data_IF_537634391617
#
_entry.id   IF_537634391617
#
_cell.length_a   1.000
_cell.length_b   1.000
_cell.length_c   1.000
_cell.angle_alpha   90.00
_cell.angle_beta   90.00
_cell.angle_gamma   90.00
#
_symmetry.space_group_name_H-M   'P 1'
#
loop_
_entity.id
_entity.type
_entity.pdbx_description
1 polymer ?
#
# COMPACT_ATOMS: atom_id res chain seq x y z
N UNK A 1 -24.53 11.97 14.60
CA UNK A 1 -23.96 11.38 15.63
C UNK A 1 -22.63 11.57 15.08
N UNK A 2 -21.26 10.95 16.12
CA UNK A 2 -20.24 10.86 15.67
C UNK A 2 -19.94 9.28 15.82
N UNK A 3 -18.95 8.73 14.85
CA UNK A 3 -18.44 7.50 14.51
C UNK A 3 -17.15 7.38 14.44
N UNK A 4 -16.44 6.95 15.21
CA UNK A 4 -14.96 6.24 15.55
C UNK A 4 -14.29 4.85 15.61
N UNK A 5 -13.86 4.98 14.72
CA UNK A 5 -13.29 3.74 13.78
C UNK A 5 -12.06 3.97 14.10
N UNK A 6 -11.01 2.26 14.56
CA UNK A 6 -9.55 1.66 14.79
C UNK A 6 -9.28 1.37 13.32
N UNK A 7 -8.01 1.59 12.89
CA UNK A 7 -7.75 1.19 11.89
C UNK A 7 -6.15 0.36 12.01
N UNK A 8 -5.77 -0.75 11.73
CA UNK A 8 -4.97 -1.64 11.87
C UNK A 8 -3.97 -1.75 10.55
N UNK A 9 -2.59 -1.98 10.59
CA UNK A 9 -2.10 -2.26 8.52
C UNK A 9 -2.72 -3.49 8.59
N UNK A 10 -2.94 -4.28 9.04
CA UNK A 10 -3.62 -5.63 8.55
C UNK A 10 -4.96 -5.31 7.62
N UNK A 11 -5.77 -4.07 7.90
CA UNK A 11 -7.21 -4.28 7.44
C UNK A 11 -6.91 -2.53 6.22
N UNK A 12 -5.58 -2.40 5.96
CA UNK A 12 -5.03 -1.39 4.52
C UNK A 12 -6.01 -1.50 3.12
N UNK A 13 -6.83 -3.19 3.21
CA UNK A 13 -7.34 -3.79 1.77
C UNK A 13 -8.69 -2.78 2.54
N UNK A 14 -8.92 -2.18 3.31
CA UNK A 14 -10.51 -2.02 3.74
C UNK A 14 -10.00 -0.64 3.45
N UNK A 15 -9.08 0.39 3.61
CA UNK A 15 -9.19 1.64 4.01
C UNK A 15 -9.37 2.53 2.90
N UNK A 16 -8.80 1.36 1.37
CA UNK A 16 -9.57 2.25 0.41
C UNK A 16 -10.69 2.37 0.34
N UNK A 17 -11.76 1.13 0.74
CA UNK A 17 -12.89 1.43 0.59
C UNK A 17 -13.99 2.45 1.51
N UNK A 18 -13.25 2.32 2.76
CA UNK A 18 -13.74 3.86 3.33
C UNK A 18 -13.78 5.26 3.11
N UNK A 19 -12.39 5.47 2.49
CA UNK A 19 -11.66 6.53 1.60
C UNK A 19 -12.91 6.54 1.12
N UNK A 20 -13.05 6.27 0.06
CA UNK A 20 -14.68 6.48 -1.28
C UNK A 20 -15.24 6.79 -0.41
N UNK A 21 -16.01 6.09 0.70
CA UNK A 21 -17.06 6.61 1.31
C UNK A 21 -16.90 7.89 1.88
N UNK A 22 -15.98 8.22 2.40
CA UNK A 22 -15.72 9.42 3.39
C UNK A 22 -15.68 10.74 2.05
N UNK A 23 -14.75 10.53 0.98
CA UNK A 23 -15.16 11.66 -0.02
C UNK A 23 -16.40 11.91 -0.51
N UNK A 24 -17.19 10.71 -1.21
CA UNK A 24 -18.76 11.20 -1.11
C UNK A 24 -19.44 11.52 0.01
N UNK A 25 -19.15 11.37 1.37
CA UNK A 25 -19.80 11.92 2.09
C UNK A 25 -18.87 13.27 2.42
N UNK A 26 -18.77 13.68 1.63
CA UNK A 26 -17.43 15.15 2.00
C UNK A 26 -17.16 15.08 3.23
N UNK A 27 -16.33 14.23 3.77
CA UNK A 27 -15.93 14.50 5.12
C UNK A 27 -14.94 14.43 4.78
N UNK A 28 -13.80 14.91 5.59
CA UNK A 28 -12.90 15.19 5.84
C UNK A 28 -11.42 13.70 5.95
N UNK A 29 -10.92 12.82 4.82
CA UNK A 29 -10.03 11.64 5.07
C UNK A 29 -9.10 12.47 6.10
N UNK A 30 -8.42 11.73 6.64
CA UNK A 30 -7.09 11.94 7.58
C UNK A 30 -6.28 10.89 6.42
N UNK A 31 -4.86 11.81 6.69
CA UNK A 31 -3.57 11.85 5.64
C UNK A 31 -3.18 10.64 6.16
N UNK A 32 -3.24 10.16 7.40
CA UNK A 32 -2.62 8.67 8.30
C UNK A 32 -3.43 7.45 7.43
N UNK A 33 -4.94 7.91 7.08
CA UNK A 33 -5.72 6.50 6.65
C UNK A 33 -5.70 6.44 5.02
N UNK A 34 -5.23 7.83 4.12
CA UNK A 34 -4.73 7.54 2.33
C UNK A 34 -3.21 6.84 2.90
N UNK A 35 -2.40 6.82 3.53
CA UNK A 35 -0.92 6.13 3.99
C UNK A 35 -1.06 4.92 4.05
N UNK A 36 -1.75 4.55 5.09
CA UNK A 36 -2.18 3.24 5.50
C UNK A 36 -2.55 2.06 3.98
N UNK A 37 -4.09 2.89 3.30
CA UNK A 37 -4.55 2.23 1.92
C UNK A 37 -3.13 2.17 1.15
N UNK A 38 -2.25 3.19 0.99
CA UNK A 38 -1.36 2.96 -0.38
C UNK A 38 -0.45 1.86 0.27
N UNK A 39 -0.15 1.98 1.30
CA UNK A 39 1.22 0.99 2.44
C UNK A 39 0.06 -0.41 2.23
N UNK A 40 -0.97 -0.86 2.52
CA UNK A 40 -1.33 -2.09 2.30
C UNK A 40 -0.59 -2.56 0.69
N UNK A 41 -0.88 -2.39 0.34
CA UNK A 41 -0.64 -2.81 -1.54
C UNK A 41 0.76 -3.11 -1.14
N UNK A 42 1.63 -2.84 -0.77
CA UNK A 42 2.77 -3.03 -0.77
C UNK A 42 3.57 -4.31 -0.02
N UNK A 43 2.66 -4.98 0.73
CA UNK A 43 2.68 -6.32 1.33
C UNK A 43 2.53 -7.58 0.55
N UNK A 44 2.49 -7.35 -0.93
CA UNK A 44 2.03 -8.31 -1.24
C UNK A 44 2.75 -8.53 -2.94
N UNK A 45 3.96 -7.58 -2.91
CA UNK A 45 4.94 -7.35 -4.55
C UNK A 45 5.94 -7.40 -4.21
N UNK A 46 6.55 -8.51 -3.96
CA UNK A 46 8.69 -8.71 -4.77
C UNK A 46 8.55 -8.28 -5.57
N UNK A 47 8.63 -6.90 -5.79
CA UNK A 47 9.01 -6.27 -7.21
C UNK A 47 10.45 -6.03 -7.15
N UNK A 48 10.97 -6.93 -6.67
CA UNK A 48 12.87 -7.22 -7.00
C UNK A 48 12.92 -7.74 -8.39
N UNK A 49 12.32 -6.95 -9.35
CA UNK A 49 13.00 -6.84 -10.84
C UNK A 49 14.14 -6.79 -10.69
N UNK A 50 15.30 -7.13 -10.28
CA UNK A 50 16.69 -6.77 -10.29
C UNK A 50 17.55 -7.84 -10.95
N UNK A 51 16.66 -8.21 -12.15
CA UNK A 51 18.15 -9.51 -13.10
C UNK A 51 19.43 -9.75 -12.29
N UNK A 52 19.80 -10.52 -12.10
CA UNK A 52 21.53 -10.55 -11.80
C UNK A 52 21.80 -10.86 -13.45
N UNK A 53 22.25 -9.40 -14.29
CA UNK A 53 23.11 -9.35 -14.99
C UNK A 53 24.36 -9.58 -15.08
N UNK A 54 24.55 -10.39 -14.43
CA UNK A 54 26.14 -10.90 -13.79
C UNK A 54 26.71 -11.96 -14.47
N UNK A 55 25.86 -12.71 -14.95
CA UNK A 55 26.61 -14.16 -15.81
C UNK A 55 27.27 -13.83 -17.20
N UNK A 56 27.64 -12.59 -17.55
CA UNK A 56 28.60 -12.55 -18.67
C UNK A 56 30.10 -12.01 -18.28
N UNK A 57 30.66 -12.95 -17.21
CA UNK A 57 32.03 -13.05 -16.88
C UNK A 57 32.61 -14.83 -17.00
N UNK A 58 32.30 -15.26 -18.04
CA UNK A 58 33.71 -16.30 -18.05
C UNK A 58 33.99 -16.20 -19.29
N UNK A 59 35.38 -15.17 -19.39
CA UNK A 59 36.01 -15.97 -20.20
C UNK A 59 37.04 -15.54 -19.26
N UNK A 60 38.06 -16.34 -18.78
CA UNK A 60 39.02 -16.71 -18.28
C UNK A 60 39.42 -17.78 -18.41
N UNK A 61 40.83 -17.45 -18.95
CA UNK A 61 42.01 -19.01 -19.57
C UNK A 61 41.82 -19.93 -19.87
#
# INVERSE_FOLDING_TARGET
GVSYTFFTPEESDKAKDLIEVLEEAKQTVPDSLRSLAENGNRKGGGQFGGRPEYRAQRGYY
#
